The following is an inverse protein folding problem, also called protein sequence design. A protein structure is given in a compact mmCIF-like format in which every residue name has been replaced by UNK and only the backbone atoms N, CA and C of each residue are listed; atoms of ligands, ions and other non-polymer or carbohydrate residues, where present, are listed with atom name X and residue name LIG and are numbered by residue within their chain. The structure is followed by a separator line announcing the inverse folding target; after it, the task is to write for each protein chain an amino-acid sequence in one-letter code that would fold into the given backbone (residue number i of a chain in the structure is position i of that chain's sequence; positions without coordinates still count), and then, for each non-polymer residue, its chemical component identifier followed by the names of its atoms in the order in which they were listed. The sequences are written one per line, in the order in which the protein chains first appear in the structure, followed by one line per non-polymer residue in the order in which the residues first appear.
data_IF_819392674853
#
_entry.id   IF_819392674853
#
_cell.length_a   1.000
_cell.length_b   1.000
_cell.length_c   1.000
_cell.angle_alpha   90.00
_cell.angle_beta   90.00
_cell.angle_gamma   90.00
#
_symmetry.space_group_name_H-M   'P 1'
#
loop_
_entity.id
_entity.type
_entity.pdbx_description
1 polymer ?
#
# COMPACT_ATOMS: atom_id res chain seq x y z
N UNK A 1 49.20 52.52 58.19
CA UNK A 1 48.01 51.49 59.34
C UNK A 1 47.49 51.21 58.23
N UNK A 2 46.84 49.34 58.07
CA UNK A 2 46.41 49.24 56.96
C UNK A 2 44.85 49.79 56.60
N UNK A 3 44.28 49.43 55.80
CA UNK A 3 42.74 49.53 54.87
C UNK A 3 42.58 48.31 55.26
N UNK A 4 41.16 47.84 55.51
CA UNK A 4 40.63 46.63 55.36
C UNK A 4 39.74 46.36 54.23
N UNK A 5 39.82 45.08 53.27
CA UNK A 5 39.51 44.70 52.14
C UNK A 5 38.13 44.49 52.51
N UNK A 6 37.00 44.75 51.53
CA UNK A 6 35.58 44.48 50.99
C UNK A 6 35.63 43.89 49.70
N UNK A 7 35.59 42.35 49.24
CA UNK A 7 35.70 41.76 48.14
C UNK A 7 34.13 41.50 47.90
N UNK A 8 33.90 42.13 46.49
CA UNK A 8 32.25 42.12 46.04
C UNK A 8 32.83 41.07 44.61
N UNK A 9 32.36 39.54 44.54
CA UNK A 9 32.50 38.97 43.66
C UNK A 9 31.30 39.10 42.74
N UNK A 10 31.74 39.45 41.57
CA UNK A 10 31.40 39.31 40.27
C UNK A 10 31.13 38.26 39.65
N UNK A 11 30.09 36.91 39.48
CA UNK A 11 30.19 36.22 38.66
C UNK A 11 29.55 36.38 37.45
N UNK A 12 30.74 36.49 36.31
CA UNK A 12 30.45 36.40 34.91
C UNK A 12 30.19 35.06 34.18
N UNK A 13 28.89 34.68 34.20
CA UNK A 13 28.18 33.79 33.52
C UNK A 13 28.63 34.04 32.01
N UNK A 14 29.70 33.16 31.41
CA UNK A 14 29.88 33.26 29.96
C UNK A 14 28.95 32.67 28.85
N UNK A 15 28.17 32.85 28.27
CA UNK A 15 27.17 32.31 27.59
C UNK A 15 27.85 31.75 26.12
N UNK A 16 28.55 30.27 25.91
CA UNK A 16 28.65 30.10 24.88
C UNK A 16 27.83 30.07 23.78
N UNK A 17 27.84 30.91 22.81
CA UNK A 17 26.45 30.50 21.73
C UNK A 17 27.38 29.82 20.65
N UNK A 18 27.21 27.99 21.00
CA UNK A 18 27.80 27.38 19.77
C UNK A 18 27.21 27.84 18.58
N UNK A 19 27.93 28.24 17.67
CA UNK A 19 27.71 28.56 16.22
C UNK A 19 27.93 26.83 15.46
N UNK A 20 26.93 26.32 15.18
CA UNK A 20 27.26 24.73 14.54
C UNK A 20 27.67 25.31 12.85
N UNK A 21 29.12 24.80 12.96
CA UNK A 21 29.61 24.48 11.63
C UNK A 21 28.61 24.70 10.35
N UNK A 22 29.04 24.94 9.09
CA UNK A 22 28.82 24.15 7.76
C UNK A 22 28.86 22.80 7.73
N UNK A 23 30.45 22.23 8.69
CA UNK A 23 30.11 20.78 8.97
C UNK A 23 28.90 19.84 9.54
N UNK A 24 28.82 20.47 10.53
CA UNK A 24 27.77 20.43 11.23
C UNK A 24 26.56 19.73 10.90
N UNK A 25 26.41 20.43 9.59
CA UNK A 25 24.63 20.51 8.89
C UNK A 25 24.99 19.68 7.98
N UNK A 26 25.87 19.56 7.25
CA UNK A 26 26.21 18.25 6.19
C UNK A 26 26.18 17.15 6.64
N UNK A 27 26.98 16.75 8.11
CA UNK A 27 27.35 15.62 8.91
C UNK A 27 25.64 15.03 9.29
N UNK A 28 24.93 16.12 9.74
CA UNK A 28 23.39 15.57 10.26
C UNK A 28 22.68 15.57 9.28
N UNK A 29 22.61 15.71 7.64
CA UNK A 29 22.02 15.56 6.39
C UNK A 29 22.56 14.25 6.33
N UNK A 30 24.07 13.35 6.28
CA UNK A 30 24.43 12.61 5.75
C UNK A 30 23.82 11.12 6.64
N UNK A 31 23.58 11.33 8.09
CA UNK A 31 22.99 10.93 8.62
C UNK A 31 21.56 10.40 8.30
N UNK A 32 20.96 11.44 8.16
CA UNK A 32 19.04 11.38 8.03
C UNK A 32 18.83 10.70 6.63
N UNK A 33 19.79 11.29 5.41
CA UNK A 33 19.38 10.54 3.74
C UNK A 33 20.82 9.93 3.53
N UNK A 34 20.62 8.31 3.99
CA UNK A 34 21.39 7.39 3.42
C UNK A 34 21.05 7.24 2.06
N UNK A 35 21.94 7.63 1.36
CA UNK A 35 21.29 7.55 -0.18
C UNK A 35 21.51 6.21 -0.59
N UNK A 36 20.10 5.74 -1.05
CA UNK A 36 20.00 4.39 -1.65
C UNK A 36 20.82 4.07 -3.18
N UNK A 37 21.07 3.02 -3.40
CA UNK A 37 22.06 2.76 -4.78
C UNK A 37 20.56 2.83 -5.96
N UNK A 38 20.55 3.72 -6.52
CA UNK A 38 19.99 3.78 -7.65
C UNK A 38 19.76 2.76 -8.08
N UNK A 39 18.36 1.71 -7.91
CA UNK A 39 18.31 0.99 -9.24
C UNK A 39 18.33 0.84 -10.39
N UNK A 40 18.26 0.10 -11.44
CA UNK A 40 18.28 -0.41 -12.60
C UNK A 40 16.94 0.45 -13.07
N UNK A 41 17.07 0.49 -14.63
CA UNK A 41 15.95 0.76 -14.99
C UNK A 41 15.20 -0.23 -15.72
N UNK A 42 13.57 -0.64 -15.16
CA UNK A 42 13.22 -1.67 -15.52
C UNK A 42 12.00 -1.18 -16.91
N UNK A 43 12.71 -2.40 -18.34
CA UNK A 43 11.48 -2.17 -19.16
C UNK A 43 10.51 -2.55 -18.73
N UNK A 44 9.17 -1.98 -18.69
CA UNK A 44 7.81 -2.42 -18.30
C UNK A 44 7.02 -3.26 -19.43
N UNK A 45 7.49 -3.81 -20.68
CA UNK A 45 7.42 -4.47 -21.04
C UNK A 45 6.34 -5.40 -21.30
N UNK A 46 6.06 -6.22 -20.09
CA UNK A 46 5.34 -7.21 -19.82
C UNK A 46 4.13 -6.67 -18.44
N UNK A 47 4.34 -5.77 -18.42
CA UNK A 47 3.49 -4.96 -17.49
C UNK A 47 2.43 -4.41 -18.47
N UNK A 48 0.67 -4.69 -17.84
CA UNK A 48 -0.22 -3.97 -18.80
C UNK A 48 -0.94 -2.87 -17.89
N UNK A 49 -0.93 -2.58 -16.48
CA UNK A 49 -0.90 -1.45 -15.28
C UNK A 49 0.17 -1.47 -14.46
N UNK A 50 0.52 -0.62 -14.19
CA UNK A 50 1.36 -0.03 -12.51
C UNK A 50 0.34 0.87 -12.05
N UNK A 51 -0.30 -0.05 -10.72
CA UNK A 51 -1.12 0.90 -9.91
C UNK A 51 -0.57 1.45 -8.77
N UNK A 52 1.15 1.19 -7.97
CA UNK A 52 1.90 1.69 -7.45
C UNK A 52 3.21 1.61 -7.56
N UNK A 53 4.18 2.54 -7.70
CA UNK A 53 5.65 2.26 -7.83
C UNK A 53 6.28 3.15 -7.22
N UNK A 54 7.42 3.11 -6.78
CA UNK A 54 8.23 4.70 -6.28
C UNK A 54 7.79 6.24 -5.96
N UNK A 55 6.42 5.86 -5.58
CA UNK A 55 6.22 7.61 -5.03
C UNK A 55 4.89 7.60 -5.06
N UNK A 56 3.70 7.60 -6.08
CA UNK A 56 2.58 7.82 -5.88
C UNK A 56 1.80 6.50 -6.75
N UNK A 57 0.39 6.58 -6.99
CA UNK A 57 -0.28 5.82 -7.90
C UNK A 57 -0.03 6.18 -9.04
N UNK A 58 0.21 5.43 -10.05
CA UNK A 58 0.39 6.12 -11.27
C UNK A 58 -0.75 7.26 -12.11
N UNK A 59 0.22 8.12 -12.46
CA UNK A 59 -0.24 9.12 -13.14
C UNK A 59 -1.54 10.26 -12.49
N UNK A 60 -0.69 10.56 -11.69
CA UNK A 60 -2.08 11.26 -10.89
C UNK A 60 -2.99 10.49 -10.22
N UNK A 61 -3.17 9.67 -9.79
CA UNK A 61 -4.01 8.27 -9.20
C UNK A 61 -4.28 8.81 -8.18
N UNK A 62 -5.04 8.52 -7.04
CA UNK A 62 -5.54 8.93 -5.80
C UNK A 62 -5.71 7.39 -5.09
N UNK A 63 -5.74 8.04 -3.69
CA UNK A 63 -6.07 7.16 -2.57
C UNK A 63 -7.59 7.34 -1.91
N UNK A 64 -7.92 6.43 -1.55
CA UNK A 64 -8.97 6.55 -0.40
C UNK A 64 -9.42 5.76 0.57
N UNK A 65 -9.60 5.49 1.68
CA UNK A 65 -9.57 5.26 2.92
C UNK A 65 -11.65 5.12 3.24
N UNK A 66 -11.85 3.97 4.02
CA UNK A 66 -13.03 3.41 4.36
C UNK A 66 -12.71 2.84 5.96
N UNK A 67 -13.46 2.84 6.65
CA UNK A 67 -14.22 4.42 7.33
C UNK A 67 -12.69 5.37 7.37
N UNK A 68 -13.87 6.68 7.18
CA UNK A 68 -13.11 8.24 7.20
C UNK A 68 -12.33 8.46 8.56
N UNK A 69 -12.27 7.69 9.46
CA UNK A 69 -11.28 7.46 10.99
C UNK A 69 -9.97 6.60 10.61
N UNK A 70 -10.00 5.64 9.64
CA UNK A 70 -8.46 5.01 8.78
C UNK A 70 -7.29 6.41 8.76
N UNK A 71 -6.66 5.97 9.23
CA UNK A 71 -5.09 6.70 8.90
C UNK A 71 -5.07 6.79 7.22
N UNK A 72 -4.72 7.88 6.82
CA UNK A 72 -4.40 7.97 5.66
C UNK A 72 -3.41 7.36 4.91
N UNK A 73 -3.05 6.35 4.14
CA UNK A 73 -2.04 5.12 3.37
C UNK A 73 -0.98 6.44 3.00
N UNK A 74 0.25 6.81 3.16
CA UNK A 74 1.33 7.01 2.87
C UNK A 74 2.68 6.86 2.79
N UNK A 75 3.27 6.98 1.58
CA UNK A 75 4.91 6.47 1.50
C UNK A 75 6.04 6.57 2.33
N UNK A 76 6.55 5.65 2.58
CA UNK A 76 8.19 5.77 3.76
C UNK A 76 9.06 4.78 3.80
N UNK A 77 10.02 4.73 3.99
CA UNK A 77 11.52 4.13 3.36
C UNK A 77 11.25 3.02 5.14
N UNK A 78 10.23 3.20 6.44
CA UNK A 78 10.62 2.75 7.63
C UNK A 78 10.28 1.26 7.71
N UNK A 79 10.08 0.53 6.49
CA UNK A 79 10.13 -0.82 6.69
C UNK A 79 10.81 -1.34 5.34
N UNK A 80 11.63 -0.34 4.63
CA UNK A 80 12.18 -1.08 3.58
C UNK A 80 11.55 -0.48 2.34
N UNK A 81 12.01 -1.19 0.91
CA UNK A 81 11.13 -1.03 -0.32
C UNK A 81 12.09 -2.70 -0.62
N UNK A 82 11.09 -3.53 -1.91
CA UNK A 82 10.98 -4.26 -2.45
C UNK A 82 12.21 -4.24 -3.76
N UNK A 83 11.16 -3.46 -4.21
CA UNK A 83 11.06 -2.68 -6.07
C UNK A 83 11.28 -1.35 -6.08
N UNK A 84 10.40 -0.46 -5.39
CA UNK A 84 10.66 0.69 -5.41
C UNK A 84 11.80 1.61 -4.64
N UNK A 85 11.85 2.79 -4.01
CA UNK A 85 12.49 3.23 -3.34
C UNK A 85 11.65 3.64 -1.57
N UNK A 86 10.40 3.20 -1.97
CA UNK A 86 9.30 3.67 -0.87
C UNK A 86 7.98 2.67 -1.41
N UNK A 87 8.10 2.40 0.35
CA UNK A 87 6.34 1.74 0.29
C UNK A 87 5.49 2.05 0.66
N UNK A 88 4.39 1.69 0.55
CA UNK A 88 2.89 2.34 1.00
C UNK A 88 2.82 1.69 2.40
N UNK A 89 2.81 2.50 3.11
CA UNK A 89 2.52 1.84 4.80
C UNK A 89 0.74 2.17 5.05
N UNK A 90 -0.13 0.67 5.13
CA UNK A 90 -1.50 0.89 5.18
C UNK A 90 -1.99 0.28 6.56
N UNK A 91 -2.63 1.01 7.26
CA UNK A 91 -2.98 1.11 8.63
C UNK A 91 -5.06 0.51 8.97
N UNK A 92 -5.30 -0.46 9.29
CA UNK A 92 -6.67 -0.46 9.02
C UNK A 92 -7.49 -0.80 10.51
N UNK A 93 -8.69 -0.05 10.60
CA UNK A 93 -9.28 -0.44 11.75
C UNK A 93 -9.89 -1.66 11.41
N UNK A 94 -9.05 -2.56 12.63
CA UNK A 94 -8.93 -4.17 12.64
C UNK A 94 -10.70 -4.56 13.36
N UNK A 95 -11.22 -3.86 13.95
CA UNK A 95 -12.55 -3.97 14.67
C UNK A 95 -13.88 -3.14 13.64
N UNK A 96 -13.45 -3.00 12.63
CA UNK A 96 -14.09 -2.65 11.91
C UNK A 96 -14.33 -3.37 10.35
N UNK A 97 -15.36 -3.36 9.41
CA UNK A 97 -14.59 -2.98 7.94
C UNK A 97 -14.29 -1.79 7.22
N UNK A 98 -13.04 -2.17 7.06
CA UNK A 98 -11.89 -0.96 6.65
C UNK A 98 -11.09 -1.20 5.50
N UNK A 99 -10.91 -0.65 4.50
CA UNK A 99 -10.01 -0.69 3.72
C UNK A 99 -9.36 0.82 3.06
N UNK A 100 -8.19 0.16 2.16
CA UNK A 100 -7.83 1.16 1.40
C UNK A 100 -7.57 1.15 -0.03
N UNK A 101 -8.38 1.80 -0.96
CA UNK A 101 -7.94 1.50 -2.43
C UNK A 101 -6.60 2.57 -3.12
N UNK A 102 -6.44 1.93 -3.59
CA UNK A 102 -5.24 3.24 -4.44
C UNK A 102 -5.91 2.60 -5.95
N UNK A 103 -5.90 3.78 -6.46
CA UNK A 103 -6.45 3.71 -7.83
C UNK A 103 -5.69 4.66 -8.54
N UNK A 104 -5.59 4.03 -9.90
CA UNK A 104 -4.67 5.16 -11.59
C UNK A 104 -6.10 6.03 -11.62
N UNK A 105 -5.21 7.01 -12.11
CA UNK A 105 -5.90 8.53 -12.47
C UNK A 105 -7.07 7.71 -13.57
N UNK A 106 -6.94 7.22 -14.81
CA UNK A 106 -7.59 6.66 -15.37
C UNK A 106 -8.67 4.86 -15.38
N UNK A 107 -8.85 4.32 -16.54
CA UNK A 107 -9.50 3.05 -16.00
C UNK A 107 -8.16 2.35 -17.26
N UNK A 108 -7.85 1.15 -17.05
CA UNK A 108 -7.04 0.06 -18.23
C UNK A 108 -8.19 -0.91 -18.55
N UNK A 109 -8.09 -1.28 -19.89
CA UNK A 109 -8.61 -2.60 -20.21
C UNK A 109 -7.42 -4.01 -20.10
N UNK A 110 -7.87 -4.46 -19.04
CA UNK A 110 -7.32 -5.80 -18.71
C UNK A 110 -8.04 -6.89 -19.50
N UNK A 111 -8.83 -7.32 -20.19
CA UNK A 111 -9.70 -8.17 -21.36
C UNK A 111 -8.57 -9.55 -22.08
N UNK A 112 -7.60 -8.64 -22.71
CA UNK A 112 -7.02 -9.15 -23.18
C UNK A 112 -6.46 -9.88 -22.53
N UNK A 113 -5.81 -9.72 -20.94
CA UNK A 113 -4.28 -10.32 -20.26
C UNK A 113 -5.83 -11.05 -18.77
N UNK A 114 -6.43 -11.39 -19.12
CA UNK A 114 -7.84 -12.05 -17.95
C UNK A 114 -7.40 -13.56 -17.72
N UNK A 115 -7.12 -14.29 -19.02
CA UNK A 115 -6.70 -15.80 -18.97
C UNK A 115 -4.95 -15.83 -18.62
N UNK A 116 -4.45 -14.78 -19.08
CA UNK A 116 -2.72 -15.44 -18.78
C UNK A 116 -2.09 -14.24 -18.04
N UNK A 117 -2.91 -12.95 -17.20
CA UNK A 117 -1.78 -12.04 -16.57
C UNK A 117 -2.46 -12.27 -15.36
N UNK A 118 -1.70 -11.38 -14.36
CA UNK A 118 -1.52 -11.72 -12.63
C UNK A 118 -1.71 -10.45 -12.28
N UNK A 119 -1.94 -10.16 -11.14
CA UNK A 119 -1.84 -9.01 -10.02
C UNK A 119 -0.38 -9.32 -9.84
N UNK A 120 0.41 -8.99 -9.20
CA UNK A 120 1.80 -9.05 -8.61
C UNK A 120 2.06 -7.85 -7.66
N UNK A 121 2.24 -8.01 -6.34
CA UNK A 121 2.91 -7.33 -5.68
C UNK A 121 3.54 -8.09 -4.42
N UNK A 122 4.56 -6.73 -3.89
CA UNK A 122 5.52 -7.17 -2.07
C UNK A 122 4.32 -6.38 -1.09
N UNK A 123 4.14 -7.47 -0.05
CA UNK A 123 3.60 -6.76 0.69
C UNK A 123 4.72 -7.55 2.16
N UNK A 124 4.51 -6.91 3.37
CA UNK A 124 5.18 -7.35 4.52
C UNK A 124 4.21 -6.32 5.48
N UNK A 125 3.62 -7.36 6.39
CA UNK A 125 2.94 -7.19 7.94
C UNK A 125 4.14 -6.58 9.13
N UNK A 126 3.04 -5.84 10.13
CA UNK A 126 3.68 -5.60 10.97
C UNK A 126 3.87 -6.40 12.31
N UNK A 127 3.05 -7.53 12.22
CA UNK A 127 2.81 -8.35 12.86
C UNK A 127 2.86 -9.57 12.81
N UNK A 128 2.58 -9.73 11.01
CA UNK A 128 2.72 -11.24 10.52
C UNK A 128 1.04 -12.18 11.00
N UNK A 129 0.67 -12.94 9.97
CA UNK A 129 -0.82 -13.65 10.18
C UNK A 129 -1.66 -12.54 10.06
N UNK A 130 -1.45 -11.09 9.73
CA UNK A 130 -2.80 -10.66 9.10
C UNK A 130 -3.51 -10.90 8.02
N UNK A 131 -4.94 -11.00 8.24
CA UNK A 131 -5.58 -11.56 7.59
C UNK A 131 -5.89 -10.26 6.45
N UNK A 132 -5.92 -10.25 5.38
CA UNK A 132 -6.04 -9.53 4.37
C UNK A 132 -7.90 -9.96 3.37
N UNK A 133 -8.45 -8.79 2.99
CA UNK A 133 -8.57 -8.99 1.35
C UNK A 133 -8.11 -8.21 -0.04
N UNK A 134 -7.35 -9.01 -1.05
CA UNK A 134 -6.55 -8.29 -2.14
C UNK A 134 -8.24 -8.05 -3.20
N UNK A 135 -8.23 -6.95 -3.44
CA UNK A 135 -9.59 -6.07 -3.94
C UNK A 135 -9.06 -5.56 -5.21
N UNK A 136 -9.67 -6.23 -6.70
CA UNK A 136 -9.77 -5.43 -7.60
C UNK A 136 -11.23 -4.19 -7.90
N UNK A 137 -10.67 -3.28 -8.55
CA UNK A 137 -11.74 -2.40 -8.81
C UNK A 137 -11.92 -2.11 -10.05
N UNK A 138 -13.19 -1.65 -10.35
CA UNK A 138 -13.48 -0.81 -12.05
C UNK A 138 -13.93 0.37 -12.05
N UNK A 139 -14.36 0.97 -12.50
CA UNK A 139 -15.06 2.52 -12.85
C UNK A 139 -16.25 1.90 -12.34
N UNK A 140 -17.00 2.00 -12.22
CA UNK A 140 -18.22 1.57 -12.06
C UNK A 140 -19.20 2.10 -13.67
N UNK A 141 -18.40 1.89 -14.68
CA UNK A 141 -19.40 2.20 -15.64
C UNK A 141 -20.69 1.16 -15.85
N UNK A 142 -21.04 0.04 -15.88
CA UNK A 142 -21.64 -1.26 -15.23
C UNK A 142 -22.74 -1.28 -14.08
N UNK A 143 -22.30 0.15 -13.48
CA UNK A 143 -23.34 0.44 -11.94
C UNK A 143 -23.28 1.74 -11.69
N UNK A 144 -23.65 2.55 -12.68
CA UNK A 144 -24.48 3.80 -12.60
C UNK A 144 -22.98 4.67 -11.63
N UNK A 145 -21.98 4.25 -12.33
CA UNK A 145 -21.13 4.95 -11.35
C UNK A 145 -20.28 4.12 -10.07
N UNK A 146 -20.62 3.22 -9.26
CA UNK A 146 -20.27 2.68 -8.11
C UNK A 146 -19.57 1.43 -8.39
N UNK A 147 -17.83 2.16 -8.44
CA UNK A 147 -17.10 0.45 -8.75
C UNK A 147 -17.47 -0.63 -8.42
N UNK A 148 -17.39 -1.85 -9.38
CA UNK A 148 -17.49 -2.99 -8.66
C UNK A 148 -16.07 -3.37 -7.82
N UNK A 149 -16.28 -4.51 -7.22
CA UNK A 149 -15.33 -5.11 -6.57
C UNK A 149 -14.92 -6.30 -7.00
N UNK A 150 -13.93 -7.31 -7.21
CA UNK A 150 -13.62 -8.59 -7.07
C UNK A 150 -12.99 -8.87 -6.07
N UNK A 151 -12.79 -10.16 -5.15
CA UNK A 151 -11.78 -9.96 -3.72
C UNK A 151 -11.57 -11.23 -3.75
N UNK A 152 -10.63 -11.70 -3.39
CA UNK A 152 -9.93 -12.53 -2.74
C UNK A 152 -9.23 -12.92 -1.35
N UNK A 153 -8.97 -13.72 -0.99
CA UNK A 153 -8.80 -13.75 0.57
C UNK A 153 -7.14 -13.86 0.97
N UNK A 154 -6.62 -13.28 1.77
CA UNK A 154 -4.81 -13.09 1.67
C UNK A 154 -4.43 -14.78 1.96
N UNK A 155 -5.05 -15.18 3.20
CA UNK A 155 -4.66 -16.45 3.73
C UNK A 155 -4.68 -17.69 2.47
N UNK A 156 -5.56 -17.69 1.22
CA UNK A 156 -5.71 -18.72 0.29
C UNK A 156 -4.49 -18.77 -0.68
N UNK A 157 -4.15 -17.09 -0.60
CA UNK A 157 -2.16 -17.71 -1.86
C UNK A 157 -1.26 -17.57 -0.17
N UNK A 158 -1.03 -17.16 0.85
CA UNK A 158 -0.12 -17.48 1.59
C UNK A 158 -0.41 -16.20 2.72
N UNK A 159 0.45 -16.68 4.01
CA UNK A 159 0.55 -15.58 4.71
C UNK A 159 1.08 -14.50 4.89
N UNK A 160 0.62 -13.63 5.25
CA UNK A 160 1.21 -12.10 4.98
C UNK A 160 2.26 -12.15 6.81
N UNK A 161 3.30 -12.22 6.49
CA UNK A 161 4.53 -12.22 7.83
C UNK A 161 5.49 -10.73 7.65
N UNK A 162 6.11 -10.81 8.58
CA UNK A 162 7.43 -9.77 9.18
C UNK A 162 8.51 -9.77 7.84
N UNK A 163 8.23 -10.77 7.22
CA UNK A 163 9.35 -10.42 5.51
C UNK A 163 8.03 -10.53 4.89
N UNK A 164 9.13 -9.45 4.14
CA UNK A 164 8.82 -9.45 3.11
C UNK A 164 8.40 -10.39 1.88
N UNK A 165 6.97 -10.17 1.69
CA UNK A 165 6.27 -11.71 0.64
C UNK A 165 5.80 -11.14 -1.21
N UNK A 166 6.51 -11.46 -1.53
CA UNK A 166 5.82 -11.05 -3.38
C UNK A 166 4.41 -12.23 -3.24
N UNK A 167 3.67 -11.74 -3.67
CA UNK A 167 2.28 -12.34 -4.57
C UNK A 167 1.80 -12.52 -5.68
N UNK A 168 2.06 -13.09 -6.61
CA UNK A 168 1.49 -13.39 -7.97
C UNK A 168 -0.08 -14.25 -8.23
N UNK A 169 -0.83 -13.32 -8.67
CA UNK A 169 -2.40 -14.18 -8.30
C UNK A 169 -2.67 -14.24 -9.52
N UNK A 170 -3.52 -15.21 -10.54
CA UNK A 170 -3.84 -15.12 -11.78
C UNK A 170 -5.11 -13.82 -11.86
N UNK A 171 -5.63 -13.13 -12.84
CA UNK A 171 -6.24 -12.31 -13.02
C UNK A 171 -7.45 -13.10 -12.91
N UNK A 172 -7.86 -14.37 -13.77
CA UNK A 172 -9.15 -15.43 -13.93
C UNK A 172 -9.71 -15.39 -12.50
N UNK A 173 -8.49 -16.21 -11.38
CA UNK A 173 -8.79 -16.81 -9.86
C UNK A 173 -10.22 -15.77 -9.48
N UNK A 174 -10.02 -14.29 -9.36
CA UNK A 174 -10.81 -12.96 -8.82
C UNK A 174 -12.49 -13.65 -9.96
N UNK A 175 -12.59 -14.28 -10.85
CA UNK A 175 -13.75 -14.12 -11.40
C UNK A 175 -14.20 -12.89 -12.09
N UNK A 176 -15.35 -12.70 -13.07
CA UNK A 176 -16.23 -12.54 -13.79
C UNK A 176 -17.39 -11.46 -13.11
N UNK A 177 -17.91 -11.64 -12.08
CA UNK A 177 -18.71 -11.20 -11.02
C UNK A 177 -18.47 -10.72 -10.13
N UNK A 178 -18.66 -9.01 -10.05
CA UNK A 178 -17.84 -7.72 -9.54
C UNK A 178 -19.35 -8.00 -8.31
N UNK A 179 -18.99 -6.78 -7.11
CA UNK A 179 -20.06 -6.59 -6.19
C UNK A 179 -19.98 -5.55 -5.91
N UNK A 180 -21.09 -4.14 -5.34
CA UNK A 180 -20.44 -3.32 -4.98
C UNK A 180 -21.91 -2.71 -3.60
N UNK A 181 -21.46 -2.70 -2.68
CA UNK A 181 -22.79 -1.82 -2.05
C UNK A 181 -23.47 -0.94 -1.99
N UNK A 182 -24.64 -1.07 -2.65
CA UNK A 182 -25.88 -0.12 -2.56
C UNK A 182 -26.61 0.55 -1.33
N UNK A 183 -25.77 1.29 -0.73
CA UNK A 183 -25.91 2.15 0.69
C UNK A 183 -27.61 2.39 0.49
N UNK A 184 -28.24 2.66 -0.63
CA UNK A 184 -29.77 3.37 -0.24
C UNK A 184 -30.64 2.45 0.30
N UNK A 185 -30.30 1.15 -0.73
CA UNK A 185 -30.84 -0.31 -0.86
C UNK A 185 -30.89 -1.26 0.45
N UNK A 186 -29.19 -0.53 1.27
CA UNK A 186 -28.50 -1.36 2.60
C UNK A 186 -28.37 -3.02 1.97
N UNK A 187 -27.85 -3.55 0.69
CA UNK A 187 -27.72 -4.27 0.04
C UNK A 187 -26.97 -4.65 -0.98
N UNK A 188 -25.71 -6.04 -0.78
CA UNK A 188 -24.83 -6.09 -2.00
C UNK A 188 -25.74 -6.17 -3.39
N UNK A 189 -25.40 -6.27 -4.39
CA UNK A 189 -25.60 -5.59 -5.59
C UNK A 189 -24.41 -6.57 -6.39
N UNK A 190 -24.65 -7.77 -7.32
CA UNK A 190 -23.72 -8.06 -8.15
C UNK A 190 -24.03 -7.94 -9.67
N UNK A 191 -23.22 -7.78 -10.13
CA UNK A 191 -22.88 -7.54 -11.76
C UNK A 191 -21.88 -8.21 -12.02
N UNK A 192 -21.79 -8.24 -13.56
CA UNK A 192 -20.45 -8.23 -14.35
C UNK A 192 -19.31 -7.47 -13.90
N UNK A 193 -18.17 -7.67 -13.52
CA UNK A 193 -16.94 -6.88 -13.10
C UNK A 193 -16.84 -6.32 -14.84
N UNK A 194 -16.05 -4.96 -14.66
CA UNK A 194 -15.63 -4.47 -15.99
C UNK A 194 -14.45 -4.59 -16.05
N UNK A 195 -13.43 -5.55 -16.73
CA UNK A 195 -12.28 -6.15 -17.06
C UNK A 195 -11.93 -5.02 -17.83
N UNK A 196 -12.43 -4.26 -18.92
CA UNK A 196 -12.16 -3.56 -19.14
C UNK A 196 -11.79 -1.99 -18.63
N UNK A 197 -12.20 -2.12 -18.02
CA UNK A 197 -12.21 -0.53 -17.16
C UNK A 197 -12.01 -0.85 -15.54
N UNK A 198 -10.33 -1.72 -15.69
CA UNK A 198 -9.92 -1.80 -14.42
C UNK A 198 -9.63 -0.39 -13.68
N UNK A 199 -9.66 -0.14 -12.33
CA UNK A 199 -9.42 1.27 -11.95
C UNK A 199 -8.57 1.20 -10.61
N UNK A 200 -8.17 0.06 -9.62
CA UNK A 200 -7.43 -0.06 -8.88
C UNK A 200 -7.09 -0.86 -7.86
N UNK A 201 -6.37 -1.11 -7.29
CA UNK A 201 -6.24 -2.16 -6.39
C UNK A 201 -6.64 -1.85 -4.85
N UNK A 202 -7.66 -2.76 -3.81
CA UNK A 202 -7.69 -2.19 -3.12
C UNK A 202 -7.43 -2.94 -1.98
N UNK A 203 -6.71 -2.96 -0.62
CA UNK A 203 -6.53 -3.74 0.49
C UNK A 203 -7.73 -3.97 1.48
N UNK A 204 -8.37 -4.86 2.09
CA UNK A 204 -9.36 -4.59 2.77
C UNK A 204 -9.61 -5.63 4.43
N UNK A 205 -10.17 -5.43 5.30
CA UNK A 205 -10.27 -6.25 6.59
C UNK A 205 -11.33 -6.79 6.67
N UNK A 206 -12.13 -7.79 7.20
CA UNK A 206 -13.28 -7.55 7.80
C UNK A 206 -13.40 -7.51 9.61
N UNK A 207 -14.51 -6.83 9.96
CA UNK A 207 -14.05 -6.99 11.41
C UNK A 207 -14.26 -7.93 12.12
N UNK A 208 -13.24 -7.88 13.19
CA UNK A 208 -13.15 -8.75 13.82
C UNK A 208 -11.74 -10.32 13.61
N UNK A 209 -11.43 -9.92 11.98
CA UNK A 209 -10.79 -11.04 11.55
C UNK A 209 -9.29 -11.34 12.09
N UNK A 210 -8.36 -9.43 12.47
CA UNK A 210 -7.77 -9.02 13.15
C UNK A 210 -8.18 -8.80 14.36
N UNK A 211 -6.68 -8.91 15.26
CA UNK A 211 -6.44 -7.71 16.57
C UNK A 211 -5.77 -6.21 16.08
N UNK A 212 -4.66 -6.13 15.39
CA UNK A 212 -4.41 -5.03 14.63
C UNK A 212 -4.40 -5.20 13.32
N UNK A 213 -4.11 -4.48 12.20
CA UNK A 213 -3.44 -4.50 10.96
C UNK A 213 -2.87 -3.22 10.38
N UNK A 214 -1.91 -3.59 10.50
CA UNK A 214 -0.67 -2.04 9.46
C UNK A 214 0.35 -3.34 8.84
N UNK A 215 0.14 -2.76 7.74
CA UNK A 215 1.20 -3.34 6.60
C UNK A 215 2.02 -2.56 5.74
N UNK A 216 2.97 -3.21 4.74
CA UNK A 216 3.72 -2.13 3.89
C UNK A 216 3.38 -3.00 2.56
N UNK A 217 3.07 -2.03 1.86
CA UNK A 217 2.99 -2.29 0.08
C UNK A 217 4.14 -2.08 -0.97
N UNK A 218 4.04 -2.70 -1.50
CA UNK A 218 5.43 -2.55 -2.81
C UNK A 218 4.94 -2.60 -3.86
N UNK A 219 5.19 -2.13 -5.16
CA UNK A 219 4.92 -2.21 -6.82
C UNK A 219 4.18 -3.22 -6.98
N UNK A 220 2.91 -2.52 -6.75
CA UNK A 220 1.61 -3.00 -7.41
C UNK A 220 1.42 -2.74 -8.77
N UNK A 221 1.35 -3.90 -9.50
CA UNK A 221 1.79 -4.20 -11.06
C UNK A 221 0.48 -5.45 -11.39
N UNK A 222 -0.21 -5.24 -12.83
CA UNK A 222 -0.80 -6.08 -13.62
C UNK A 222 0.03 -6.69 -14.28
N UNK A 223 0.64 -7.89 -14.66
CA UNK A 223 1.58 -8.36 -15.62
C UNK A 223 0.58 -9.27 -16.63
N UNK A 224 1.29 -8.92 -18.07
CA UNK A 224 0.10 -9.07 -18.98
C UNK A 224 0.17 -10.74 -19.00
N UNK A 225 1.38 -11.34 -18.78
CA UNK A 225 1.23 -12.93 -18.49
C UNK A 225 1.86 -13.45 -17.57
N UNK A 226 1.73 -14.62 -17.02
CA UNK A 226 2.26 -15.36 -15.25
C UNK A 226 3.69 -15.69 -15.99
N UNK A 227 4.49 -16.09 -15.12
CA UNK A 227 4.96 -17.12 -15.08
C UNK A 227 4.51 -18.58 -14.28
N UNK A 228 4.18 -19.45 -14.59
CA UNK A 228 3.78 -21.19 -14.05
C UNK A 228 3.44 -20.37 -12.92
N UNK A 229 1.95 -20.61 -12.38
CA UNK A 229 1.56 -20.26 -10.97
C UNK A 229 1.96 -21.22 -10.23
N UNK A 230 2.73 -20.71 -8.94
CA UNK A 230 3.28 -21.73 -8.02
C UNK A 230 2.46 -21.50 -6.91
N UNK A 231 1.52 -21.37 -6.62
CA UNK A 231 0.34 -21.33 -5.63
C UNK A 231 -0.68 -22.85 -5.61
N UNK A 232 -1.44 -22.98 -4.42
CA UNK A 232 -2.12 -24.08 -4.54
C UNK A 232 -3.32 -23.73 -5.72
N UNK A 233 -3.39 -25.36 -6.45
CA UNK A 233 -4.04 -25.69 -7.57
C UNK A 233 -5.57 -25.65 -7.41
N UNK A 234 -6.04 -25.64 -6.27
CA UNK A 234 -7.34 -25.55 -6.22
C UNK A 234 -7.94 -24.35 -5.37
N UNK A 235 -8.30 -23.69 -5.71
CA UNK A 235 -9.22 -22.71 -5.05
C UNK A 235 -10.86 -22.70 -5.02
N UNK A 236 -11.29 -23.07 -4.02
CA UNK A 236 -12.86 -23.01 -4.38
C UNK A 236 -13.44 -22.21 -3.16
N UNK A 237 -13.78 -21.13 -3.13
CA UNK A 237 -14.96 -19.96 -3.14
C UNK A 237 -15.36 -19.07 -3.98
N UNK A 238 -16.12 -19.82 -5.15
CA UNK A 238 -17.01 -19.33 -5.47
C UNK A 238 -18.35 -18.22 -3.95
N UNK A 239 -18.18 -17.37 -4.73
CA UNK A 239 -19.21 -16.32 -3.76
C UNK A 239 -21.00 -17.25 -3.46
N UNK A 240 -20.81 -18.25 -2.67
CA UNK A 240 -22.24 -19.26 -2.52
C UNK A 240 -22.69 -17.77 -1.68
N UNK A 241 -23.20 -16.92 -1.82
CA UNK A 241 -24.31 -16.45 -1.03
C UNK A 241 -25.52 -16.41 -1.97
#
# INVERSE_FOLDING_TARGET
MRIPSFAIAAVLTSVSIASASFSDYRDRDVLRFTPKEPKPFQQNKDVASIVMREGIPRGGGYTYQYPRENPEPFMTDAAGAMEGDLAMQVELIASDYSGVAICIAGSVDLTPYFEDGALEFWIKGAEGGENALFVLLDDGVKSNGESLQVKLRSKSFGDITKEWKHFSIPLKTFGETGVYWDAKNTREVMLPFSWANFKGFRIEVRKDENTAFKVWLDDIVIKKTMPEYMGPANYPFRNEF
#
